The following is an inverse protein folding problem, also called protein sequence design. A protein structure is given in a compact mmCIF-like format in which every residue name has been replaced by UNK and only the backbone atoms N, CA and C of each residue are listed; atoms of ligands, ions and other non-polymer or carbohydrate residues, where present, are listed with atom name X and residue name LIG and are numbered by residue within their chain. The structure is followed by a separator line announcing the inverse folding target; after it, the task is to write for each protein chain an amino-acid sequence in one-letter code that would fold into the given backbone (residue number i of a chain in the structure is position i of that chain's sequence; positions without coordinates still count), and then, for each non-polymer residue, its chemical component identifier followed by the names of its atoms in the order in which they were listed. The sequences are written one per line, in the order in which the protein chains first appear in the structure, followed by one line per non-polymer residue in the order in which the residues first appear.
data_IF_649232103613
#
_entry.id   IF_649232103613
#
_cell.length_a   1.000
_cell.length_b   1.000
_cell.length_c   1.000
_cell.angle_alpha   90.00
_cell.angle_beta   90.00
_cell.angle_gamma   90.00
#
_symmetry.space_group_name_H-M   'P 1'
#
loop_
_entity.id
_entity.type
_entity.pdbx_description
1 polymer ?
#
# COMPACT_ATOMS: atom_id res chain seq x y z
N UNK A 1 -17.59 -11.41 9.73
CA UNK A 1 -16.74 -11.78 8.76
C UNK A 1 -17.87 -11.61 7.00
N UNK A 2 -18.86 -11.97 6.88
CA UNK A 2 -19.64 -11.46 5.85
C UNK A 2 -19.29 -9.62 5.47
N UNK A 3 -20.09 -8.76 6.83
CA UNK A 3 -20.02 -7.62 6.02
C UNK A 3 -18.64 -7.17 6.10
N UNK A 4 -17.91 -7.45 6.35
CA UNK A 4 -15.88 -6.80 6.06
C UNK A 4 -16.02 -7.40 4.96
N UNK A 5 -16.10 -8.66 4.17
CA UNK A 5 -16.07 -9.04 2.87
C UNK A 5 -17.35 -8.18 2.18
N UNK A 6 -18.08 -7.51 2.63
CA UNK A 6 -18.79 -6.86 1.72
C UNK A 6 -18.38 -5.77 1.56
N UNK A 7 -18.14 -5.17 2.71
CA UNK A 7 -17.87 -3.75 2.75
C UNK A 7 -15.79 -3.44 1.49
N UNK A 8 -15.49 -4.85 1.86
CA UNK A 8 -13.95 -5.20 0.92
C UNK A 8 -14.86 -5.01 -0.63
N UNK A 9 -15.45 -5.97 -0.73
CA UNK A 9 -15.89 -5.92 -2.56
C UNK A 9 -16.43 -4.54 -2.70
N UNK A 10 -17.06 -3.51 -1.82
CA UNK A 10 -17.21 -2.13 -2.27
C UNK A 10 -15.98 -1.51 -2.78
N UNK A 11 -15.25 -1.49 -1.60
CA UNK A 11 -13.99 -0.69 -1.93
C UNK A 11 -13.06 -1.59 -3.55
N UNK A 12 -13.11 -2.81 -3.46
CA UNK A 12 -12.61 -3.17 -5.02
C UNK A 12 -13.25 -2.69 -5.75
N UNK A 13 -14.74 -2.70 -6.08
CA UNK A 13 -15.51 -2.57 -6.87
C UNK A 13 -15.22 -0.86 -7.52
N UNK A 14 -14.68 -0.08 -6.36
CA UNK A 14 -14.77 1.02 -6.59
C UNK A 14 -13.32 1.44 -7.04
N UNK A 15 -12.41 0.87 -6.79
CA UNK A 15 -11.04 0.39 -7.34
C UNK A 15 -11.02 0.17 -8.57
N UNK A 16 -11.71 -0.67 -9.15
CA UNK A 16 -11.92 -0.99 -10.38
C UNK A 16 -12.77 0.14 -11.45
N UNK A 17 -14.09 0.73 -10.78
CA UNK A 17 -14.56 1.98 -11.52
C UNK A 17 -13.70 2.80 -11.74
N UNK A 18 -12.52 2.95 -10.28
CA UNK A 18 -11.43 3.76 -10.74
C UNK A 18 -10.56 3.55 -11.17
N UNK A 19 -10.50 2.73 -12.84
CA UNK A 19 -9.77 2.39 -13.53
C UNK A 19 -9.83 2.96 -14.66
N UNK A 20 -10.94 3.55 -14.34
CA UNK A 20 -11.03 5.37 -15.83
C UNK A 20 -10.59 5.92 -15.42
N UNK A 21 -10.20 6.12 -13.92
CA UNK A 21 -9.58 7.87 -13.54
C UNK A 21 -7.96 7.17 -13.08
N UNK A 22 -7.92 5.81 -13.33
CA UNK A 22 -6.56 5.02 -13.10
C UNK A 22 -5.48 5.72 -11.88
N UNK A 23 -5.85 6.09 -10.63
CA UNK A 23 -5.24 6.66 -9.91
C UNK A 23 -5.66 6.39 -8.97
N UNK A 24 -6.11 4.97 -8.35
CA UNK A 24 -6.34 4.65 -6.73
C UNK A 24 -5.53 5.52 -5.15
N UNK A 25 -4.93 5.37 -5.26
CA UNK A 25 -3.72 5.15 -4.10
C UNK A 25 -3.78 7.65 -4.44
N UNK A 26 -3.36 7.70 -5.40
CA UNK A 26 -3.06 9.01 -5.98
C UNK A 26 -4.69 10.28 -6.02
N UNK A 27 -5.88 9.61 -6.33
CA UNK A 27 -7.02 10.34 -6.25
C UNK A 27 -7.63 10.10 -4.57
N UNK A 28 -7.18 9.49 -4.03
CA UNK A 28 -7.56 9.41 -2.74
C UNK A 28 -6.92 10.52 -1.42
N UNK A 29 -5.23 10.14 -2.06
CA UNK A 29 -4.74 11.57 -1.48
C UNK A 29 -4.86 12.81 -1.78
N UNK A 30 -5.57 13.18 -2.91
CA UNK A 30 -5.42 14.51 -3.53
C UNK A 30 -7.51 14.83 -2.97
N UNK A 31 -8.49 13.61 -3.45
CA UNK A 31 -9.67 14.27 -3.00
C UNK A 31 -10.34 14.86 -2.32
N UNK A 32 -10.73 16.34 -2.18
CA UNK A 32 -10.78 17.82 -1.32
C UNK A 32 -11.88 17.37 -0.65
N UNK A 33 -12.86 16.13 -1.14
CA UNK A 33 -14.05 16.40 -0.09
C UNK A 33 -15.05 14.64 0.56
N UNK A 34 -15.82 15.06 1.09
CA UNK A 34 -16.71 14.19 1.75
C UNK A 34 -16.20 13.11 2.99
N UNK A 35 -16.24 12.70 3.92
CA UNK A 35 -16.72 11.44 4.58
C UNK A 35 -18.06 10.59 4.04
N UNK A 36 -18.97 11.41 2.86
CA UNK A 36 -20.01 10.61 2.66
C UNK A 36 -20.01 9.71 1.50
N UNK A 37 -18.25 9.68 0.58
CA UNK A 37 -18.72 8.98 -0.41
C UNK A 37 -18.68 7.24 0.40
N UNK A 38 -19.22 6.26 -0.65
CA UNK A 38 -19.14 5.22 -0.28
C UNK A 38 -17.84 4.67 -0.14
N UNK A 39 -16.89 4.45 -0.57
CA UNK A 39 -15.76 4.20 -0.28
C UNK A 39 -14.77 4.63 0.79
N UNK A 40 -15.21 5.93 0.98
CA UNK A 40 -14.68 6.65 2.31
C UNK A 40 -15.60 5.65 3.72
N UNK A 41 -16.72 5.45 3.76
CA UNK A 41 -17.48 5.00 4.64
C UNK A 41 -17.02 3.23 4.94
N UNK A 42 -17.12 2.75 3.39
CA UNK A 42 -16.35 1.42 3.79
C UNK A 42 -14.94 1.59 3.95
N UNK A 43 -14.17 2.27 4.02
CA UNK A 43 -12.37 2.38 4.51
C UNK A 43 -12.87 2.61 5.92
N UNK A 44 -13.80 3.79 6.44
CA UNK A 44 -13.71 4.17 8.05
C UNK A 44 -13.97 2.63 8.89
N UNK A 45 -15.36 2.13 8.59
CA UNK A 45 -16.29 1.08 8.92
C UNK A 45 -14.96 0.09 8.98
N UNK A 46 -14.53 -0.80 8.16
CA UNK A 46 -13.15 -1.66 7.61
C UNK A 46 -12.21 -1.37 8.84
N UNK A 47 -12.03 0.34 9.23
CA UNK A 47 -10.63 0.08 9.98
C UNK A 47 -11.46 -0.31 12.13
N UNK A 48 -12.65 0.49 11.94
CA UNK A 48 -13.35 0.06 13.00
C UNK A 48 -13.70 -1.18 13.66
N UNK A 49 -14.07 -1.99 12.29
CA UNK A 49 -13.60 -3.65 12.52
C UNK A 49 -12.91 -4.41 12.89
N UNK A 50 -11.77 -4.02 12.13
CA UNK A 50 -10.58 -4.73 12.76
C UNK A 50 -9.64 -4.25 13.94
N UNK A 51 -9.67 -2.98 14.22
CA UNK A 51 -9.24 -2.19 15.65
C UNK A 51 -10.11 -3.19 16.90
N UNK A 52 -11.25 -2.68 16.49
CA UNK A 52 -12.57 -3.70 17.89
C UNK A 52 -11.75 -5.42 18.16
N UNK A 53 -11.25 -6.51 16.34
CA UNK A 53 -10.84 -7.21 16.55
C UNK A 53 -9.79 -7.64 17.20
N UNK A 54 -8.56 -6.62 17.18
CA UNK A 54 -7.39 -6.60 17.48
C UNK A 54 -7.47 -5.81 19.37
N UNK A 55 -8.65 -5.10 19.45
CA UNK A 55 -8.60 -5.06 20.91
C UNK A 55 -9.36 -6.12 21.99
N UNK A 56 -10.06 -6.67 21.37
CA UNK A 56 -10.71 -7.85 21.73
C UNK A 56 -9.68 -9.02 22.05
N UNK A 57 -8.83 -8.91 20.92
CA UNK A 57 -7.17 -10.23 20.83
C UNK A 57 -6.65 -9.81 22.06
N UNK A 58 -6.24 -8.80 22.49
CA UNK A 58 -5.35 -7.93 23.26
C UNK A 58 -6.48 -8.11 24.67
N UNK A 59 -7.20 -8.28 24.90
CA UNK A 59 -8.23 -8.61 26.00
C UNK A 59 -8.59 -9.96 26.25
N UNK A 60 -7.82 -10.84 25.83
CA UNK A 60 -7.74 -12.12 25.54
C UNK A 60 -9.42 -12.79 25.84
N UNK A 61 -10.27 -11.80 24.89
CA UNK A 61 -11.94 -12.31 24.68
C UNK A 61 -11.76 -13.01 23.53
N UNK A 62 -10.87 -13.82 22.63
CA UNK A 62 -11.18 -14.34 21.69
C UNK A 62 -10.17 -15.79 21.87
N UNK A 63 -10.75 -16.79 20.90
CA UNK A 63 -9.88 -18.16 21.62
C UNK A 63 -8.79 -18.06 20.93
N UNK A 64 -7.86 -18.51 21.48
CA UNK A 64 -6.42 -18.97 21.73
C UNK A 64 -6.18 -19.13 19.99
N UNK A 65 -6.61 -19.77 19.19
CA UNK A 65 -6.78 -20.05 17.80
C UNK A 65 -6.81 -19.36 16.93
N UNK A 66 -7.59 -18.24 17.55
CA UNK A 66 -7.95 -16.67 16.24
C UNK A 66 -7.20 -16.44 15.53
N UNK A 67 -5.69 -16.22 16.03
CA UNK A 67 -4.76 -16.14 14.90
C UNK A 67 -4.49 -17.02 14.12
N UNK A 68 -4.46 -18.50 14.28
CA UNK A 68 -3.94 -19.62 13.49
C UNK A 68 -5.08 -19.80 12.51
N UNK A 69 -6.58 -18.76 12.14
CA UNK A 69 -7.78 -18.95 11.60
C UNK A 69 -7.61 -19.17 9.93
N UNK A 70 -6.98 -19.89 8.98
CA UNK A 70 -6.54 -19.78 7.51
C UNK A 70 -7.61 -18.16 6.92
N UNK A 71 -8.71 -18.78 7.07
CA UNK A 71 -9.75 -18.00 6.38
C UNK A 71 -9.35 -16.21 7.24
N UNK A 72 -9.32 -16.71 8.61
CA UNK A 72 -9.20 -14.96 9.03
C UNK A 72 -8.21 -14.73 8.73
N UNK A 73 -6.69 -15.09 8.75
CA UNK A 73 -5.46 -14.52 7.63
C UNK A 73 -5.46 -14.39 6.31
N UNK A 74 -6.48 -14.89 5.73
CA UNK A 74 -6.39 -14.99 4.12
C UNK A 74 -7.58 -13.12 4.02
N UNK A 75 -8.36 -13.05 5.18
CA UNK A 75 -9.40 -12.11 5.27
C UNK A 75 -8.24 -10.58 5.55
N UNK A 76 -7.86 -10.77 6.37
CA UNK A 76 -6.99 -9.99 7.36
C UNK A 76 -5.89 -9.70 5.87
N UNK A 77 -5.35 -10.09 5.15
CA UNK A 77 -4.65 -10.66 4.24
C UNK A 77 -4.73 -9.21 3.18
N UNK A 78 -6.24 -9.66 2.73
CA UNK A 78 -7.16 -8.89 1.46
C UNK A 78 -6.88 -7.85 2.10
N UNK A 79 -7.75 -7.41 3.87
CA UNK A 79 -7.96 -5.89 4.14
C UNK A 79 -6.92 -5.48 3.95
N UNK A 80 -5.29 -5.72 4.63
CA UNK A 80 -3.95 -5.32 5.00
C UNK A 80 -3.91 -4.45 3.36
N UNK A 81 -4.08 -5.27 2.52
CA UNK A 81 -3.56 -4.87 0.81
C UNK A 81 -4.73 -3.94 -0.24
N UNK A 82 -5.90 -3.74 0.74
CA UNK A 82 -6.81 -2.90 -0.11
C UNK A 82 -6.69 -1.85 0.87
N UNK A 83 -6.46 -1.28 2.37
CA UNK A 83 -7.08 -0.33 2.98
C UNK A 83 -5.68 0.14 3.92
N UNK A 84 -5.03 -0.67 4.01
CA UNK A 84 -3.43 0.30 4.17
C UNK A 84 -3.13 1.11 3.52
N UNK A 85 -3.09 0.88 2.28
CA UNK A 85 -2.70 2.23 1.00
C UNK A 85 -3.46 3.24 1.17
N UNK A 86 -4.61 3.25 1.81
CA UNK A 86 -5.31 4.42 1.78
C UNK A 86 -5.37 5.10 3.23
N UNK A 87 -5.05 4.39 4.25
CA UNK A 87 -4.88 4.86 5.49
C UNK A 87 -3.29 5.70 5.30
N UNK A 88 -2.29 4.82 4.82
CA UNK A 88 -1.16 5.72 4.08
C UNK A 88 -1.54 7.42 3.35
N UNK A 89 -2.34 7.10 2.40
CA UNK A 89 -2.60 8.09 1.69
C UNK A 89 -2.86 9.05 2.41
N UNK A 90 -4.20 9.05 3.47
CA UNK A 90 -4.70 9.86 4.25
C UNK A 90 -3.44 10.40 5.28
N UNK A 91 -2.50 9.40 5.78
CA UNK A 91 -1.32 10.03 6.38
C UNK A 91 -0.67 11.43 6.10
N UNK A 92 -0.03 10.81 4.52
CA UNK A 92 1.00 11.37 4.24
C UNK A 92 -0.11 12.84 3.59
N UNK A 93 -1.13 13.13 3.25
CA UNK A 93 -2.00 13.73 2.84
C UNK A 93 -2.23 15.20 3.87
N UNK A 94 -2.28 14.48 5.08
CA UNK A 94 -2.43 15.63 6.44
C UNK A 94 -1.27 15.92 7.08
N UNK A 95 0.01 14.80 6.91
CA UNK A 95 0.97 15.60 7.30
C UNK A 95 2.15 16.30 7.29
N UNK A 96 1.70 17.15 6.05
CA UNK A 96 1.87 19.02 5.87
C UNK A 96 3.21 19.22 5.55
N UNK A 97 4.09 17.90 5.58
CA UNK A 97 5.76 18.21 5.03
C UNK A 97 6.33 18.01 6.05
N UNK A 98 5.73 17.77 7.30
CA UNK A 98 6.89 17.47 8.53
C UNK A 98 7.25 16.14 8.42
N UNK A 99 8.97 16.63 8.48
CA UNK A 99 9.92 15.48 7.74
C UNK A 99 10.02 14.79 9.05
N UNK A 100 9.47 15.00 10.21
CA UNK A 100 9.71 14.01 11.64
C UNK A 100 8.58 13.00 11.56
N UNK A 101 7.47 13.40 10.91
CA UNK A 101 6.48 11.98 10.85
C UNK A 101 6.64 11.27 9.94
N UNK A 102 6.96 9.61 10.01
CA UNK A 102 7.23 8.79 9.35
C UNK A 102 6.04 8.00 9.75
N UNK A 103 5.60 7.36 8.68
CA UNK A 103 4.29 6.31 8.73
C UNK A 103 4.89 5.10 9.45
N UNK A 104 6.18 4.28 9.23
CA UNK A 104 6.63 3.42 9.84
C UNK A 104 7.03 3.58 11.04
N UNK A 105 7.22 4.45 11.94
CA UNK A 105 7.60 5.00 12.70
C UNK A 105 6.98 4.92 14.03
N UNK A 106 6.72 4.64 15.61
CA UNK A 106 6.10 4.62 16.38
C UNK A 106 5.02 5.33 16.37
N UNK A 107 3.95 5.32 16.63
CA UNK A 107 3.06 5.83 16.36
C UNK A 107 2.05 5.67 15.26
N UNK A 108 2.28 5.91 13.72
CA UNK A 108 2.31 6.26 12.95
C UNK A 108 1.74 4.89 12.11
N UNK A 109 2.16 3.78 12.02
CA UNK A 109 1.27 2.65 11.38
C UNK A 109 0.47 1.61 12.58
N UNK A 110 -0.95 1.99 11.99
CA UNK A 110 -1.96 1.06 13.15
C UNK A 110 -1.89 -0.56 13.52
N UNK A 111 -1.94 -0.64 14.48
CA UNK A 111 -1.93 -1.88 14.98
C UNK A 111 -2.19 -3.23 13.76
N UNK A 112 -3.78 -3.00 13.70
CA UNK A 112 -4.25 -4.13 12.86
C UNK A 112 -3.27 -4.40 11.65
N UNK A 113 -2.85 -3.58 11.04
CA UNK A 113 -1.59 -3.84 9.71
C UNK A 113 -0.74 -4.98 10.60
N UNK A 114 0.05 -4.76 11.39
CA UNK A 114 1.13 -5.07 12.00
C UNK A 114 0.31 -6.44 12.54
N UNK A 115 -0.38 -6.45 13.37
CA UNK A 115 -0.87 -7.98 13.28
C UNK A 115 -1.29 -8.94 12.18
N UNK A 116 -2.30 -8.62 11.33
CA UNK A 116 -2.34 -9.07 9.96
C UNK A 116 -1.22 -9.90 9.09
N UNK A 117 0.03 -8.51 8.99
CA UNK A 117 1.02 -9.05 8.61
C UNK A 117 1.51 -9.94 9.41
N UNK A 118 1.96 -10.37 10.80
CA UNK A 118 2.48 -11.27 11.53
C UNK A 118 1.43 -12.80 11.19
N UNK A 119 0.47 -12.27 11.57
CA UNK A 119 -0.30 -13.68 11.14
C UNK A 119 -0.29 -14.63 9.86
N UNK A 120 0.53 -13.87 8.86
CA UNK A 120 0.38 -14.33 7.33
C UNK A 120 1.84 -15.05 7.31
N UNK A 121 2.87 -14.13 8.39
CA UNK A 121 3.88 -14.35 8.29
C UNK A 121 4.54 -15.63 9.03
N UNK A 122 3.36 -15.70 9.79
CA UNK A 122 4.16 -16.68 11.23
C UNK A 122 3.04 -18.38 10.39
N UNK A 123 2.32 -17.76 9.66
CA UNK A 123 1.45 -19.15 8.87
C UNK A 123 2.10 -19.43 7.74
N UNK A 124 2.54 -18.77 7.34
CA UNK A 124 3.93 -19.13 6.08
C UNK A 124 5.65 -19.48 6.50
N UNK A 125 5.54 -19.37 7.77
CA UNK A 125 6.96 -19.83 8.33
C UNK A 125 7.76 -18.49 7.44
N UNK A 126 7.31 -17.43 7.56
CA UNK A 126 8.38 -16.59 6.96
C UNK A 126 8.74 -15.42 7.93
N UNK A 127 9.99 -14.87 7.99
CA UNK A 127 10.94 -14.20 8.72
C UNK A 127 10.22 -13.12 8.85
N UNK A 128 9.77 -12.35 10.00
CA UNK A 128 9.00 -11.50 10.50
C UNK A 128 9.42 -9.90 9.54
N UNK A 129 8.39 -8.92 8.68
CA UNK A 129 9.20 -8.33 8.08
C UNK A 129 8.76 -8.90 6.89
N UNK A 130 8.77 -9.85 6.06
CA UNK A 130 8.78 -10.58 4.86
C UNK A 130 7.67 -9.74 4.20
N UNK A 131 6.23 -10.16 4.70
CA UNK A 131 5.25 -9.35 3.96
C UNK A 131 4.85 -7.79 4.12
N UNK A 132 5.26 -7.01 3.62
CA UNK A 132 5.68 -5.63 3.14
C UNK A 132 4.53 -4.99 2.23
N UNK A 133 4.58 -5.55 0.96
CA UNK A 133 3.67 -4.80 0.08
C UNK A 133 2.82 -3.32 -0.13
N UNK A 134 1.92 -4.12 1.48
CA UNK A 134 0.90 -3.08 1.59
C UNK A 134 1.23 -1.73 2.54
N UNK A 135 2.67 -1.66 2.70
CA UNK A 135 3.62 -0.68 3.03
C UNK A 135 4.31 0.30 1.94
N UNK A 136 4.33 -0.08 0.63
CA UNK A 136 5.10 -0.03 -0.59
C UNK A 136 4.92 1.80 -0.39
N UNK A 137 3.67 2.73 -0.41
CA UNK A 137 3.53 3.97 -0.46
C UNK A 137 4.16 4.84 0.58
N UNK A 138 3.93 3.74 1.40
CA UNK A 138 4.78 4.70 2.53
C UNK A 138 6.63 4.74 2.75
N UNK A 139 6.85 4.09 2.07
CA UNK A 139 8.69 3.98 1.77
C UNK A 139 8.57 5.24 0.11
N UNK A 140 8.13 4.99 -0.63
CA UNK A 140 7.89 5.86 -2.03
C UNK A 140 7.46 7.32 -1.11
N UNK A 141 6.46 7.06 -0.37
CA UNK A 141 6.63 8.59 -0.04
C UNK A 141 7.92 9.32 0.83
N UNK A 142 8.20 8.92 1.47
CA UNK A 142 9.73 8.99 2.31
C UNK A 142 10.86 9.43 1.63
N UNK A 143 10.93 8.10 0.40
CA UNK A 143 12.14 8.45 -0.49
C UNK A 143 11.80 10.16 -1.44
N UNK A 144 10.63 10.22 -1.74
CA UNK A 144 10.10 11.05 -2.24
C UNK A 144 10.47 12.73 -1.73
N UNK A 145 10.43 12.19 -0.60
CA UNK A 145 11.22 13.49 0.38
C UNK A 145 12.88 13.90 0.22
N UNK A 146 13.21 12.63 0.05
CA UNK A 146 14.86 12.84 -0.49
C UNK A 146 15.48 13.52 -1.51
N UNK A 147 14.21 13.65 -2.89
CA UNK A 147 14.47 14.03 -3.71
C UNK A 147 15.14 15.55 -4.21
N UNK A 148 14.85 16.08 -3.11
CA UNK A 148 15.27 17.79 -2.88
C UNK A 148 16.41 17.81 -2.94
N UNK A 149 17.49 17.11 -3.30
CA UNK A 149 19.00 17.13 -3.80
C UNK A 149 19.47 15.83 -3.74
N UNK A 150 20.96 16.01 -5.02
CA UNK A 150 21.30 14.57 -5.48
C UNK A 150 22.02 13.82 -4.12
N UNK A 151 22.62 14.52 -3.60
CA UNK A 151 23.47 14.08 -2.32
C UNK A 151 22.14 13.24 -1.51
N UNK A 152 20.93 13.84 -0.83
CA UNK A 152 20.26 13.54 0.05
C UNK A 152 19.63 11.77 -0.29
N UNK A 153 19.24 11.90 -1.51
CA UNK A 153 19.12 10.85 -2.14
C UNK A 153 19.97 9.37 -2.72
N UNK A 154 20.96 9.61 -3.11
CA UNK A 154 22.30 8.87 -3.08
C UNK A 154 22.40 8.29 -1.78
N UNK A 155 22.79 9.15 -0.50
CA UNK A 155 22.39 8.83 0.52
C UNK A 155 21.41 7.64 0.82
N UNK A 156 20.38 7.52 0.50
CA UNK A 156 19.30 6.52 0.40
C UNK A 156 18.97 5.56 -0.73
N UNK A 157 20.71 5.16 -1.28
CA UNK A 157 20.76 4.38 -2.28
C UNK A 157 20.21 2.73 -2.54
N UNK A 158 20.35 2.08 -0.51
CA UNK A 158 19.83 0.75 -0.71
C UNK A 158 18.55 0.68 -0.53
N UNK A 159 18.11 1.75 0.06
CA UNK A 159 16.42 1.99 0.28
C UNK A 159 16.05 1.63 -1.14
N UNK A 160 16.50 2.31 -1.73
CA UNK A 160 15.63 3.10 -3.37
C UNK A 160 16.18 1.39 -4.31
N UNK A 161 16.84 0.94 -3.97
CA UNK A 161 17.08 -0.29 -4.77
C UNK A 161 16.65 -1.38 -4.37
N UNK A 162 16.43 -1.34 -2.75
CA UNK A 162 15.42 -2.51 -1.99
C UNK A 162 13.94 -2.00 -2.65
N UNK A 163 13.58 -1.24 -2.26
CA UNK A 163 12.00 -0.46 -2.97
C UNK A 163 11.77 -1.15 -4.43
N UNK A 164 12.77 -0.94 -5.41
CA UNK A 164 12.47 -1.00 -6.64
C UNK A 164 12.37 -2.86 -6.74
N UNK A 165 13.61 -3.39 -5.95
CA UNK A 165 13.40 -5.10 -6.56
C UNK A 165 12.22 -5.53 -5.40
N UNK A 166 11.90 -5.29 -4.24
CA UNK A 166 10.08 -5.66 -3.82
C UNK A 166 9.83 -5.30 -4.65
N UNK A 167 9.36 -4.08 -5.05
CA UNK A 167 8.09 -3.74 -6.09
C UNK A 167 7.99 -4.39 -7.23
N UNK A 168 9.11 -4.90 -8.32
CA UNK A 168 9.29 -5.85 -8.99
C UNK A 168 8.76 -7.10 -8.89
N UNK A 169 9.49 -7.84 -7.86
CA UNK A 169 8.75 -9.67 -6.87
C UNK A 169 6.95 -8.77 -7.05
N UNK A 170 6.59 -8.08 -6.23
CA UNK A 170 5.00 -8.01 -5.86
C UNK A 170 4.30 -7.80 -7.09
N UNK A 171 5.31 -7.13 -7.89
CA UNK A 171 4.24 -6.94 -9.36
C UNK A 171 4.11 -8.40 -10.03
N UNK A 172 5.22 -9.22 -9.83
CA UNK A 172 5.19 -10.72 -10.81
C UNK A 172 4.59 -11.52 -9.81
N UNK A 173 4.45 -11.19 -8.45
CA UNK A 173 3.40 -12.56 -7.56
C UNK A 173 2.04 -11.82 -7.81
N UNK A 174 1.23 -10.69 -8.16
CA UNK A 174 0.06 -10.51 -8.18
C UNK A 174 -0.47 -9.54 -6.80
N UNK A 175 0.51 -8.83 -6.23
CA UNK A 175 0.32 -8.38 -4.50
C UNK A 175 0.48 -7.09 -5.08
N UNK A 176 1.18 -6.25 -5.98
CA UNK A 176 0.91 -4.71 -6.33
C UNK A 176 0.69 -4.83 -7.95
N UNK A 177 -0.70 -4.51 -7.97
CA UNK A 177 -0.86 -4.08 -9.72
C UNK A 177 -0.34 -2.86 -10.36
N UNK A 178 0.47 -3.65 -11.40
CA UNK A 178 1.16 -2.44 -12.15
C UNK A 178 0.90 -1.55 -12.57
N UNK A 179 -0.22 -1.83 -13.36
CA UNK A 179 -1.15 -1.05 -13.86
C UNK A 179 -1.58 0.33 -13.11
N UNK A 180 -1.63 0.28 -11.72
CA UNK A 180 -1.50 1.38 -10.71
C UNK A 180 -1.12 2.08 -10.47
N UNK A 181 0.78 1.67 -10.65
CA UNK A 181 1.81 1.84 -9.75
C UNK A 181 2.55 2.26 -10.57
N UNK A 182 2.36 1.89 -11.92
CA UNK A 182 3.76 2.22 -12.93
C UNK A 182 2.62 3.10 -13.97
N UNK A 183 1.81 4.22 -13.25
CA UNK A 183 1.09 4.80 -14.47
C UNK A 183 1.95 5.92 -14.22
N UNK A 184 2.06 6.76 -15.44
CA UNK A 184 3.00 8.07 -15.69
C UNK A 184 2.56 9.45 -14.52
N UNK A 185 1.39 9.32 -13.98
CA UNK A 185 0.96 10.25 -13.07
C UNK A 185 0.80 9.75 -11.56
N UNK A 186 1.14 8.41 -11.33
CA UNK A 186 1.59 7.40 -10.35
C UNK A 186 2.31 8.94 -9.66
N UNK A 187 2.33 8.54 -7.87
CA UNK A 187 3.67 9.07 -7.14
C UNK A 187 4.85 8.41 -7.07
N UNK A 188 4.80 6.93 -7.58
CA UNK A 188 5.74 5.86 -7.76
C UNK A 188 6.60 6.61 -8.71
N UNK A 189 5.64 6.82 -10.01
CA UNK A 189 6.30 7.85 -11.69
C UNK A 189 6.91 8.79 -11.10
N UNK A 190 6.48 9.89 -9.90
CA UNK A 190 7.31 10.89 -9.69
C UNK A 190 8.46 10.85 -9.21
N UNK A 191 8.33 10.16 -8.28
CA UNK A 191 9.73 9.26 -7.42
C UNK A 191 10.62 8.81 -8.55
N UNK A 192 10.51 8.03 -9.73
CA UNK A 192 11.37 7.04 -10.41
C UNK A 192 11.79 8.48 -11.25
N UNK A 193 10.96 9.23 -11.77
CA UNK A 193 11.15 10.31 -12.34
C UNK A 193 12.62 11.17 -12.37
N UNK A 194 12.50 11.93 -10.82
CA UNK A 194 13.65 12.19 -10.14
C UNK A 194 14.96 11.75 -9.33
N UNK A 195 14.68 10.25 -9.79
CA UNK A 195 15.74 9.43 -9.37
C UNK A 195 17.03 9.66 -10.55
N UNK A 196 18.61 9.91 -9.96
CA UNK A 196 19.44 9.52 -10.99
C UNK A 196 19.63 8.21 -12.01
N UNK A 197 20.46 7.92 -12.76
CA UNK A 197 19.80 7.16 -13.62
C UNK A 197 20.92 5.91 -12.83
N UNK A 198 21.95 6.06 -12.63
CA UNK A 198 22.38 4.99 -11.65
C UNK A 198 21.62 4.29 -10.67
N UNK A 199 20.65 4.86 -10.16
CA UNK A 199 19.57 4.10 -8.89
C UNK A 199 18.38 3.64 -9.47
N UNK A 200 18.10 3.81 -11.04
CA UNK A 200 16.89 3.12 -11.97
C UNK A 200 17.48 1.67 -12.28
N UNK A 201 16.28 0.74 -11.84
CA UNK A 201 16.78 -1.14 -12.12
C UNK A 201 16.35 -0.95 -13.63
N UNK A 202 16.46 -2.10 -13.94
CA UNK A 202 16.38 -2.20 -15.15
C UNK A 202 14.93 -3.55 -15.08
N UNK A 203 14.98 -4.46 -14.25
CA UNK A 203 13.66 -4.72 -13.98
C UNK A 203 12.31 -4.03 -13.83
N UNK A 204 12.34 -2.55 -13.20
CA UNK A 204 11.18 -1.44 -13.54
C UNK A 204 11.18 -0.90 -14.80
N UNK A 205 12.22 -0.50 -15.00
CA UNK A 205 12.46 -0.53 -16.82
C UNK A 205 11.67 -0.88 -17.87
N UNK A 206 12.16 -2.11 -17.66
CA UNK A 206 11.09 -3.20 -18.59
C UNK A 206 9.88 -3.12 -18.39
N UNK A 207 9.18 -3.14 -16.95
CA UNK A 207 7.60 -3.01 -16.63
C UNK A 207 7.59 -1.73 -17.06
N UNK A 208 8.18 -0.91 -16.89
CA UNK A 208 7.40 0.39 -17.60
C UNK A 208 7.09 0.34 -19.01
N UNK A 209 8.21 -0.19 -19.84
CA UNK A 209 8.39 -0.37 -21.32
C UNK A 209 6.87 -1.00 -21.74
N UNK A 210 6.76 -2.11 -21.04
CA UNK A 210 5.74 -3.61 -21.40
C UNK A 210 4.14 -2.39 -21.38
N UNK A 211 4.38 -1.60 -20.26
CA UNK A 211 3.03 -0.95 -19.95
C UNK A 211 2.74 -0.10 -21.07
N UNK A 212 3.56 1.03 -21.30
CA UNK A 212 3.21 1.49 -22.77
C UNK A 212 3.21 1.35 -23.94
N UNK A 213 3.55 0.31 -24.10
CA UNK A 213 3.37 -0.73 -25.37
C UNK A 213 1.92 -1.41 -25.33
N UNK A 214 1.33 -1.97 -24.56
CA UNK A 214 0.20 -2.40 -24.38
C UNK A 214 -0.95 -1.44 -23.99
N UNK A 215 -0.32 0.23 -23.64
CA UNK A 215 -1.61 1.17 -23.58
C UNK A 215 -1.35 1.58 -25.46
N UNK A 216 -0.34 1.78 -25.81
CA UNK A 216 -0.30 1.59 -27.79
C UNK A 216 -1.28 1.01 -28.39
N UNK A 217 -1.71 -0.15 -27.69
CA UNK A 217 -2.22 -1.39 -28.69
C UNK A 217 -4.17 -0.96 -28.64
N UNK A 218 -4.16 -0.51 -27.29
CA UNK A 218 -5.62 -0.63 -26.96
C UNK A 218 -6.56 0.61 -27.31
N UNK A 219 -5.20 1.79 -27.70
CA UNK A 219 -5.51 2.90 -28.34
C UNK A 219 -5.75 3.38 -29.98
N UNK A 220 -5.18 1.70 -30.51
CA UNK A 220 -5.06 1.78 -32.21
C UNK A 220 -6.04 1.15 -32.48
#
# INVERSE_FOLDING_TARGET
MEEMKKEMTKLEDHRALCEHSRRYYDAFKISNDTRDSDPNVSWFLLAGIWDEIIEMLRKYELPDEFEAIKKLIQLGTRYRHLVEPLDIANYYRHSRGELTRRYMKKGGRPKRYKYTQRWLEHYQKLQIGTCGESCFWAEVEELLKQTHSAEAIYGERDRVLELQRNLGKWIKDGEVGSKYVLLEQSTFVKLWNKLPSQLKSEPIIGLMKEQTSIANVVVS
#
